data_IF_542851301014
#
_entry.id   IF_542851301014
#
_cell.length_a   1.000
_cell.length_b   1.000
_cell.length_c   1.000
_cell.angle_alpha   90.00
_cell.angle_beta   90.00
_cell.angle_gamma   90.00
#
_symmetry.space_group_name_H-M   'P 1'
#
loop_
_entity.id
_entity.type
_entity.pdbx_description
1 polymer ?
#
# COMPACT_ATOMS: atom_id res chain seq x y z
N UNK A 1 18.17 0.44 12.62
CA UNK A 1 17.78 1.74 12.40
C UNK A 1 17.47 2.18 11.22
N UNK A 2 17.26 1.54 10.28
CA UNK A 2 16.54 1.69 8.74
C UNK A 2 15.33 1.49 8.82
N UNK A 3 14.52 0.09 9.48
CA UNK A 3 13.17 0.06 9.64
C UNK A 3 12.63 1.18 10.69
N UNK A 4 13.51 1.95 11.97
CA UNK A 4 12.91 2.93 12.42
C UNK A 4 12.56 4.25 11.47
N UNK A 5 13.76 4.51 10.90
CA UNK A 5 13.32 5.60 10.42
C UNK A 5 12.83 5.65 8.97
N UNK A 6 12.39 4.38 8.60
CA UNK A 6 11.01 4.77 7.27
C UNK A 6 10.14 4.60 8.21
N UNK A 7 9.94 3.86 9.13
CA UNK A 7 8.48 3.54 9.73
C UNK A 7 8.02 5.03 10.46
N UNK A 8 9.15 5.92 11.19
CA UNK A 8 8.65 6.81 11.13
C UNK A 8 8.45 8.31 10.28
N UNK A 9 9.54 7.94 9.23
CA UNK A 9 8.92 8.82 8.04
C UNK A 9 7.76 8.85 7.50
N UNK A 10 7.09 7.16 7.12
CA UNK A 10 6.02 6.94 6.76
C UNK A 10 4.56 7.32 7.84
N UNK A 11 4.52 7.33 9.10
CA UNK A 11 3.76 7.65 10.30
C UNK A 11 3.43 9.66 10.13
N UNK A 12 4.80 9.96 9.43
CA UNK A 12 4.91 11.88 9.57
C UNK A 12 4.29 11.89 8.66
N UNK A 13 4.51 11.29 7.50
CA UNK A 13 3.45 11.38 6.36
C UNK A 13 1.69 11.03 6.25
N UNK A 14 1.14 10.20 6.91
CA UNK A 14 0.21 9.86 7.46
C UNK A 14 -0.75 10.63 8.28
N UNK A 15 0.33 10.97 9.21
CA UNK A 15 -0.13 11.70 9.56
C UNK A 15 -0.78 13.40 9.23
N UNK A 16 0.33 14.30 8.64
CA UNK A 16 -0.01 14.75 7.73
C UNK A 16 -0.76 15.40 6.70
N UNK A 17 -1.30 13.42 6.46
CA UNK A 17 -2.36 13.74 5.57
C UNK A 17 -3.87 13.46 5.89
N UNK A 18 -3.69 13.12 7.33
CA UNK A 18 -4.84 13.13 8.18
C UNK A 18 -4.89 14.64 9.05
N UNK A 19 -4.27 14.87 9.38
CA UNK A 19 -4.43 16.56 9.88
C UNK A 19 -4.83 17.71 8.69
N UNK A 20 -4.23 17.61 7.72
CA UNK A 20 -4.71 18.11 6.81
C UNK A 20 -5.82 17.85 6.26
N UNK A 21 -6.68 16.83 5.86
CA UNK A 21 -8.29 16.25 5.77
C UNK A 21 -9.08 17.03 7.08
N UNK A 22 -8.29 16.65 8.29
CA UNK A 22 -8.97 17.27 9.54
C UNK A 22 -9.38 19.11 9.21
N UNK A 23 -8.19 19.54 9.00
CA UNK A 23 -8.05 21.10 8.61
C UNK A 23 -9.27 21.26 7.55
N UNK A 24 -9.56 20.90 6.60
CA UNK A 24 -10.30 21.43 5.69
C UNK A 24 -11.90 20.81 5.95
N UNK A 25 -12.09 19.93 6.93
CA UNK A 25 -13.20 18.52 7.16
C UNK A 25 -13.67 19.62 8.41
N UNK A 26 -13.52 20.89 8.74
CA UNK A 26 -13.75 21.77 9.81
C UNK A 26 -13.45 21.49 11.19
N UNK A 27 -12.23 20.54 11.29
CA UNK A 27 -11.39 20.23 12.47
C UNK A 27 -11.97 18.98 12.87
N UNK A 28 -12.74 18.26 12.84
CA UNK A 28 -13.45 16.86 12.74
C UNK A 28 -12.18 16.05 12.43
N UNK A 29 -12.32 14.77 12.97
CA UNK A 29 -11.32 13.52 13.13
C UNK A 29 -12.22 11.94 12.49
N UNK A 30 -13.55 12.95 12.43
CA UNK A 30 -14.07 11.40 12.04
C UNK A 30 -14.32 11.64 10.80
N UNK A 31 -14.39 9.68 10.23
CA UNK A 31 -14.08 9.55 9.04
C UNK A 31 -15.31 10.06 8.15
N UNK A 32 -16.62 10.13 8.59
CA UNK A 32 -17.65 10.13 8.62
C UNK A 32 -17.60 11.93 7.60
N UNK A 33 -17.15 12.51 8.80
CA UNK A 33 -16.90 13.99 7.86
C UNK A 33 -16.09 13.79 6.83
N UNK A 34 -15.01 13.16 6.81
CA UNK A 34 -13.96 13.35 5.53
C UNK A 34 -14.88 12.75 4.37
N UNK A 35 -15.79 11.59 4.20
CA UNK A 35 -16.88 11.32 3.08
C UNK A 35 -17.41 12.01 2.53
N UNK A 36 -17.80 13.23 3.75
CA UNK A 36 -18.88 14.18 3.85
C UNK A 36 -18.29 15.38 2.87
N UNK A 37 -16.97 15.53 3.11
CA UNK A 37 -16.54 16.51 2.66
C UNK A 37 -16.18 16.79 1.23
N UNK A 38 -16.23 17.93 0.54
CA UNK A 38 -15.60 18.02 -1.10
C UNK A 38 -14.22 19.04 -1.09
N UNK A 39 -12.76 17.66 -0.66
CA UNK A 39 -11.88 18.60 -0.92
C UNK A 39 -11.48 19.07 -2.47
N UNK A 40 -10.81 20.39 -2.06
CA UNK A 40 -10.30 20.20 -3.94
C UNK A 40 -9.63 19.54 -4.56
N UNK A 41 -9.30 19.05 -5.94
CA UNK A 41 -9.18 18.10 -6.45
C UNK A 41 -7.24 18.61 -5.86
N UNK A 42 -6.53 19.57 -5.46
CA UNK A 42 -5.12 20.02 -4.83
C UNK A 42 -5.18 19.55 -4.12
N UNK A 43 -5.75 19.91 -2.54
CA UNK A 43 -6.16 19.20 -1.56
C UNK A 43 -5.98 17.73 -1.44
N UNK A 44 -7.20 17.05 -1.78
CA UNK A 44 -7.32 15.55 -1.87
C UNK A 44 -6.03 14.90 -2.68
N UNK A 45 -5.28 15.83 -3.63
CA UNK A 45 -4.56 15.22 -3.74
C UNK A 45 -2.99 14.75 -3.49
N UNK A 46 -2.89 16.02 -2.40
CA UNK A 46 -1.67 16.23 -1.49
C UNK A 46 -2.25 15.22 -0.39
N UNK A 47 -3.08 15.05 -0.08
CA UNK A 47 -3.42 14.06 1.30
C UNK A 47 -3.41 12.79 0.57
N UNK A 48 -3.84 12.48 -0.83
CA UNK A 48 -3.89 10.95 -1.71
C UNK A 48 -2.40 10.51 -1.52
N UNK A 49 -1.11 11.56 -1.39
CA UNK A 49 0.38 11.41 -1.76
C UNK A 49 0.83 11.09 -0.98
N UNK A 50 0.77 11.92 0.40
CA UNK A 50 1.08 11.94 1.86
C UNK A 50 0.56 10.46 2.38
N UNK A 51 -0.73 9.75 2.03
CA UNK A 51 -1.03 8.49 2.50
C UNK A 51 -0.42 7.70 1.79
N UNK A 52 -0.18 7.53 0.30
CA UNK A 52 0.28 6.74 -0.65
C UNK A 52 1.59 5.98 0.00
N UNK A 53 2.69 7.63 0.25
CA UNK A 53 4.15 7.37 0.56
C UNK A 53 4.10 6.94 2.04
N UNK A 54 3.20 7.28 3.15
CA UNK A 54 3.18 6.88 3.91
C UNK A 54 3.15 5.17 4.45
N UNK A 55 1.66 4.73 4.03
CA UNK A 55 0.94 3.57 3.97
C UNK A 55 2.05 2.51 3.33
N UNK A 56 2.77 3.11 1.93
CA UNK A 56 3.43 1.79 1.35
C UNK A 56 4.99 2.18 1.92
N UNK A 57 5.18 2.85 2.06
CA UNK A 57 6.33 2.50 3.79
C UNK A 57 6.24 1.79 4.32
N UNK A 58 4.86 1.14 5.00
CA UNK A 58 4.22 0.38 5.82
C UNK A 58 3.89 -1.29 5.10
N UNK A 59 3.74 -0.95 3.60
CA UNK A 59 3.66 -1.62 3.00
C UNK A 59 5.03 -2.79 2.42
N UNK A 60 6.15 -1.50 1.98
CA UNK A 60 7.04 -2.15 1.97
C UNK A 60 7.12 -2.14 -0.12
N UNK A 61 6.86 -0.83 -0.34
CA UNK A 61 6.71 -0.24 -1.96
C UNK A 61 8.30 -0.26 -2.40
N UNK A 62 8.84 0.04 -2.99
CA UNK A 62 9.55 0.81 -3.53
C UNK A 62 9.86 1.99 -3.90
N UNK A 63 10.91 2.81 -3.88
CA UNK A 63 11.83 2.48 -2.64
C UNK A 63 11.79 2.39 -1.56
N UNK A 64 10.43 2.45 -0.98
CA UNK A 64 10.70 2.59 0.81
C UNK A 64 10.53 0.57 1.33
N UNK A 65 11.21 0.12 0.32
CA UNK A 65 10.95 -1.63 0.63
C UNK A 65 11.93 -1.90 1.56
N UNK A 66 13.57 -0.89 1.88
CA UNK A 66 14.72 -1.53 2.04
C UNK A 66 14.82 -2.43 3.44
N UNK A 67 13.73 -1.72 4.73
CA UNK A 67 13.31 -2.59 6.05
C UNK A 67 13.20 -4.21 5.40
N UNK A 68 12.09 -4.53 4.59
CA UNK A 68 11.57 -5.97 4.80
C UNK A 68 12.90 -6.67 4.89
N UNK A 69 13.54 -6.46 3.49
CA UNK A 69 14.32 -7.75 3.34
C UNK A 69 15.55 -7.77 4.74
N UNK A 70 15.69 -6.95 5.67
CA UNK A 70 16.60 -6.91 6.82
C UNK A 70 15.83 -7.12 8.00
N UNK A 71 14.37 -6.98 8.08
CA UNK A 71 13.87 -7.37 9.05
C UNK A 71 13.55 -8.63 9.50
N UNK A 72 12.89 -9.30 7.78
CA UNK A 72 12.62 -11.02 8.22
C UNK A 72 14.20 -12.13 8.88
N UNK A 73 14.86 -11.86 8.09
CA UNK A 73 16.18 -12.81 8.85
C UNK A 73 16.10 -12.68 10.08
N UNK A 74 16.24 -11.69 11.25
CA UNK A 74 16.36 -11.31 12.17
C UNK A 74 15.48 -11.99 13.04
N UNK A 75 13.94 -11.86 12.40
CA UNK A 75 12.78 -12.22 12.94
C UNK A 75 12.46 -13.59 13.32
N UNK A 76 12.04 -14.14 14.66
CA UNK A 76 11.42 -15.96 14.31
C UNK A 76 10.37 -15.73 13.19
N UNK A 77 10.74 -17.36 12.64
CA UNK A 77 9.43 -17.41 11.68
C UNK A 77 8.11 -17.08 11.51
N UNK A 78 7.68 -17.27 12.90
CA UNK A 78 6.59 -16.99 13.38
C UNK A 78 5.97 -15.51 13.53
N UNK A 79 6.83 -15.01 13.11
CA UNK A 79 6.95 -13.22 13.68
C UNK A 79 6.75 -12.71 11.97
N UNK A 80 8.12 -13.06 11.32
CA UNK A 80 8.07 -13.24 10.15
C UNK A 80 6.81 -13.55 9.13
N UNK A 81 5.87 -14.42 9.15
CA UNK A 81 5.06 -14.76 8.80
C UNK A 81 3.86 -14.50 9.23
N UNK A 82 3.65 -13.57 10.46
CA UNK A 82 2.27 -12.53 11.04
C UNK A 82 3.03 -10.96 10.29
N UNK A 83 4.56 -10.66 10.15
CA UNK A 83 4.61 -9.51 9.35
C UNK A 83 4.36 -9.47 7.64
N UNK A 84 4.73 -10.54 6.93
CA UNK A 84 4.04 -10.49 5.77
C UNK A 84 2.95 -11.46 5.21
N UNK A 85 2.27 -11.59 6.28
CA UNK A 85 0.71 -12.01 6.24
C UNK A 85 0.13 -11.35 6.15
N UNK A 86 -0.15 -10.47 7.39
CA UNK A 86 -0.96 -9.18 7.96
C UNK A 86 -0.61 -7.66 7.80
N UNK A 87 0.79 -7.43 8.66
CA UNK A 87 1.31 -6.20 8.89
C UNK A 87 1.11 -5.31 7.66
N UNK A 88 1.91 -5.81 6.46
CA UNK A 88 2.40 -4.96 5.25
C UNK A 88 0.97 -5.17 4.92
N UNK A 89 0.09 -5.39 4.90
CA UNK A 89 -1.57 -5.66 4.06
C UNK A 89 -2.17 -4.23 4.72
N UNK A 90 -1.97 -3.99 6.14
CA UNK A 90 -2.69 -2.89 7.01
C UNK A 90 -1.86 -1.60 5.36
N UNK A 91 -0.84 -1.44 5.12
CA UNK A 91 -0.08 -0.45 4.26
C UNK A 91 -1.20 -0.71 3.25
N UNK A 92 -1.39 -1.36 2.42
CA UNK A 92 -2.59 -1.45 1.12
C UNK A 92 -4.08 -1.38 1.76
N UNK A 93 -4.42 -1.82 2.76
CA UNK A 93 -5.68 -1.33 3.38
C UNK A 93 -5.66 0.17 3.51
N UNK A 94 -4.73 0.83 4.00
CA UNK A 94 -4.76 2.51 4.18
C UNK A 94 -4.59 3.21 2.76
N UNK A 95 -4.11 2.15 1.47
CA UNK A 95 -4.22 3.20 0.75
C UNK A 95 -5.50 3.04 -0.25
N UNK A 96 -6.23 1.61 0.58
CA UNK A 96 -7.76 2.14 -0.56
C UNK A 96 -8.46 2.87 0.38
N UNK A 97 -8.49 2.72 1.51
CA UNK A 97 -9.53 3.59 2.82
C UNK A 97 -9.04 5.27 2.37
N UNK A 98 -7.85 5.61 1.89
CA UNK A 98 -8.07 6.31 1.61
C UNK A 98 -8.24 7.43 0.33
N UNK A 99 -7.49 6.87 -0.53
CA UNK A 99 -8.07 6.97 -2.16
C UNK A 99 -9.57 6.40 -2.49
N UNK A 100 -9.95 5.81 -2.14
CA UNK A 100 -11.30 5.23 -2.50
C UNK A 100 -12.61 5.68 -1.84
N UNK A 101 -12.46 5.49 -0.16
CA UNK A 101 -13.45 5.80 0.66
C UNK A 101 -13.45 6.55 1.03
N UNK A 102 -12.21 7.50 1.97
CA UNK A 102 -12.20 8.73 2.92
C UNK A 102 -12.25 9.95 1.44
N UNK A 103 -11.70 9.84 0.38
CA UNK A 103 -11.52 11.37 -0.69
C UNK A 103 -12.68 10.60 -1.97
N UNK A 104 -13.59 9.95 -1.36
CA UNK A 104 -14.51 9.33 -2.43
C UNK A 104 -15.75 10.38 -2.79
N UNK A 105 -15.50 11.59 -2.42
CA UNK A 105 -16.63 13.03 -2.64
C UNK A 105 -15.91 14.02 -3.31
N UNK A 106 -14.79 14.01 -3.26
CA UNK A 106 -13.83 14.59 -4.12
C UNK A 106 -13.55 14.01 -5.66
N UNK A 107 -13.69 13.11 -5.59
CA UNK A 107 -13.47 11.88 -6.87
C UNK A 107 -12.17 11.20 -7.35
N UNK A 108 -12.03 10.05 -7.47
CA UNK A 108 -10.76 9.83 -7.87
C UNK A 108 -10.28 10.39 -9.36
N UNK A 109 -8.91 10.67 -9.08
CA UNK A 109 -8.34 11.15 -10.32
C UNK A 109 -7.28 10.21 -11.09
N UNK A 110 -7.60 10.13 -12.48
CA UNK A 110 -7.44 9.08 -13.17
C UNK A 110 -5.44 8.67 -12.54
N UNK A 111 -4.47 10.14 -12.51
CA UNK A 111 -3.58 10.19 -12.66
C UNK A 111 -2.96 9.25 -10.82
N UNK A 112 -3.81 9.24 -10.12
CA UNK A 112 -3.51 8.49 -8.81
C UNK A 112 -3.55 7.30 -9.07
N UNK A 113 -4.36 6.44 -9.85
CA UNK A 113 -4.72 4.96 -10.44
C UNK A 113 -2.83 4.84 -11.01
N UNK A 114 -3.08 5.34 -12.19
CA UNK A 114 -0.97 5.98 -12.52
C UNK A 114 0.22 5.71 -11.99
N UNK A 115 0.20 6.64 -11.35
CA UNK A 115 1.02 6.60 -9.84
C UNK A 115 1.07 5.04 -9.17
N UNK A 116 -0.33 4.61 -9.02
CA UNK A 116 -0.39 3.82 -8.13
C UNK A 116 0.57 2.50 -8.68
N UNK A 117 -0.26 2.18 -9.84
CA UNK A 117 0.57 1.09 -11.09
C UNK A 117 1.47 1.32 -11.52
N UNK A 118 2.35 2.65 -11.20
CA UNK A 118 3.80 2.74 -11.77
C UNK A 118 4.33 2.54 -10.50
N UNK A 119 4.04 2.72 -8.87
CA UNK A 119 4.65 2.49 -8.33
C UNK A 119 5.00 0.61 -8.03
N UNK A 120 3.60 0.32 -8.33
CA UNK A 120 3.44 -1.11 -8.45
C UNK A 120 3.97 -1.95 -9.22
N UNK A 121 4.35 -1.98 -10.79
CA UNK A 121 4.81 -2.08 -11.94
C UNK A 121 6.39 -2.07 -11.05
N UNK A 122 7.24 -1.41 -10.65
CA UNK A 122 8.25 -1.19 -10.26
C UNK A 122 8.74 -1.70 -9.28
N UNK A 123 7.53 -2.07 -8.50
CA UNK A 123 7.59 -2.89 -6.88
C UNK A 123 8.19 -4.79 -7.39
N UNK A 124 6.53 -4.42 -8.32
CA UNK A 124 6.76 -6.14 -8.88
C UNK A 124 7.54 -6.68 -9.59
N UNK A 125 8.50 -6.24 -10.67
CA UNK A 125 9.75 -6.18 -11.15
C UNK A 125 11.15 -6.48 -10.79
N UNK A 126 11.30 -5.08 -9.78
CA UNK A 126 12.76 -5.11 -8.81
C UNK A 126 12.75 -5.80 -7.92
N UNK A 127 10.94 -6.26 -7.17
CA UNK A 127 11.41 -7.32 -6.42
C UNK A 127 11.62 -8.43 -6.29
N UNK A 128 11.43 -9.29 -8.11
CA UNK A 128 11.88 -10.64 -8.22
C UNK A 128 13.27 -10.47 -8.90
N UNK A 129 13.80 -9.36 -9.32
CA UNK A 129 14.73 -9.10 -9.74
C UNK A 129 15.87 -9.32 -8.56
N UNK A 130 15.58 -8.24 -7.61
CA UNK A 130 16.63 -9.06 -6.32
C UNK A 130 16.51 -10.09 -5.39
N UNK A 131 14.79 -10.72 -5.28
CA UNK A 131 14.96 -12.16 -5.21
C UNK A 131 15.99 -13.71 -5.45
N UNK A 132 16.01 -13.04 -7.09
CA UNK A 132 16.84 -13.92 -7.66
C UNK A 132 18.53 -14.15 -7.43
N UNK A 133 18.52 -12.77 -6.80
CA UNK A 133 19.99 -12.67 -6.33
C UNK A 133 20.33 -13.24 -4.83
N UNK A 134 19.33 -13.45 -4.13
CA UNK A 134 19.38 -13.96 -2.82
C UNK A 134 19.74 -15.32 -2.39
N UNK A 135 20.50 -15.63 -1.10
CA UNK A 135 21.03 -17.02 -1.10
C UNK A 135 20.24 -17.16 0.64
N UNK A 136 19.83 -16.40 0.80
CA UNK A 136 19.19 -16.49 2.03
C UNK A 136 17.42 -16.89 2.00
N UNK A 137 17.04 -17.68 2.49
CA UNK A 137 15.57 -18.52 2.16
C UNK A 137 14.43 -17.24 2.89
N UNK A 138 14.79 -16.28 3.94
CA UNK A 138 14.18 -15.27 4.53
C UNK A 138 13.85 -13.91 3.70
N UNK A 139 15.39 -13.66 3.34
CA UNK A 139 15.17 -12.34 2.40
C UNK A 139 14.87 -12.51 0.96
N UNK A 140 14.86 -13.95 0.31
CA UNK A 140 14.49 -14.15 -0.69
C UNK A 140 12.88 -13.86 -0.82
N UNK A 141 12.12 -14.59 0.39
CA UNK A 141 10.87 -14.25 0.68
C UNK A 141 10.40 -13.15 0.57
N UNK A 142 11.07 -12.34 1.22
CA UNK A 142 10.81 -10.81 1.45
C UNK A 142 10.82 -10.02 0.89
N UNK A 143 11.79 -10.12 -0.57
CA UNK A 143 11.21 -9.49 -1.72
C UNK A 143 10.59 -10.02 -2.68
N UNK A 144 9.93 -11.23 -2.45
CA UNK A 144 8.94 -11.89 -3.23
C UNK A 144 7.87 -11.05 -2.33
N UNK A 145 7.98 -10.94 -1.55
CA UNK A 145 6.52 -9.88 -0.84
C UNK A 145 6.20 -8.71 -1.35
N UNK A 146 7.48 -7.86 -1.33
CA UNK A 146 7.78 -6.43 -2.21
C UNK A 146 7.09 -6.84 -3.55
N UNK A 147 7.32 -7.74 -4.65
CA UNK A 147 6.56 -8.10 -5.56
C UNK A 147 5.47 -8.15 -5.63
N UNK A 148 5.00 -9.31 -4.86
CA UNK A 148 3.10 -9.53 -4.79
C UNK A 148 2.42 -8.21 -4.21
N UNK A 149 2.81 -7.27 -3.42
CA UNK A 149 2.52 -6.17 -2.69
C UNK A 149 2.15 -5.49 -4.20
N UNK A 150 3.65 -5.45 -5.25
CA UNK A 150 3.19 -4.68 -6.36
C UNK A 150 2.51 -4.73 -7.11
N UNK A 151 2.14 -6.17 -7.33
CA UNK A 151 1.05 -6.80 -8.16
C UNK A 151 -0.19 -6.57 -7.45
N UNK A 152 -0.31 -6.78 -6.49
CA UNK A 152 -1.87 -5.86 -5.73
C UNK A 152 -2.11 -4.18 -5.95
N UNK A 153 -1.28 -3.76 -5.49
CA UNK A 153 -0.97 -2.15 -6.60
C UNK A 153 -0.99 -2.24 -7.92
N UNK A 154 -0.63 -2.70 -8.92
CA UNK A 154 -1.30 -2.98 -10.14
C UNK A 154 -2.56 -2.88 -9.89
N UNK A 155 -3.43 -4.36 -9.79
CA UNK A 155 -4.89 -4.12 -9.52
C UNK A 155 -5.62 -2.62 -8.82
N UNK A 156 -4.97 -2.55 -7.92
CA UNK A 156 -5.78 -1.06 -7.16
C UNK A 156 -5.18 -0.34 -7.81
N UNK A 157 -4.45 0.46 -8.31
CA UNK A 157 -4.39 1.29 -9.42
C UNK A 157 -5.09 1.17 -10.44
N UNK A 158 -5.25 0.19 -11.25
CA UNK A 158 -5.92 0.12 -12.55
C UNK A 158 -7.76 0.60 -12.28
N UNK A 159 -7.92 -0.02 -10.85
CA UNK A 159 -9.53 0.02 -10.02
C UNK A 159 -9.32 1.67 -9.93
N UNK A 160 -8.37 2.57 -9.67
CA UNK A 160 -8.83 3.87 -9.41
C UNK A 160 -8.86 4.39 -10.72
N UNK A 161 -8.02 4.17 -11.51
CA UNK A 161 -8.28 4.62 -12.68
C UNK A 161 -9.12 4.14 -13.52
N UNK A 162 -10.17 3.05 -13.30
CA UNK A 162 -11.28 2.66 -14.20
C UNK A 162 -12.66 3.56 -13.34
N UNK A 163 -12.15 3.61 -11.96
CA UNK A 163 -13.09 4.51 -11.21
C UNK A 163 -13.24 6.30 -11.72
N UNK A 164 -12.15 6.64 -12.06
CA UNK A 164 -12.30 7.76 -12.32
C UNK A 164 -12.48 8.27 -13.84
N UNK A 165 -12.36 7.09 -14.80
CA UNK A 165 -12.68 6.68 -16.32
C UNK A 165 -14.47 6.62 -15.98
N UNK A 166 -15.02 6.59 -15.05
CA UNK A 166 -16.47 5.89 -15.04
C UNK A 166 -16.86 4.75 -15.89
N UNK A 167 -15.66 3.69 -16.03
CA UNK A 167 -15.62 2.49 -16.28
C UNK A 167 -15.82 1.44 -15.28
N UNK A 168 -17.22 1.45 -14.08
CA UNK A 168 -17.30 0.73 -13.00
C UNK A 168 -17.16 -0.98 -12.67
N UNK A 169 -17.80 -1.48 -14.28
CA UNK A 169 -17.16 -3.18 -14.50
C UNK A 169 -15.68 -3.33 -14.44
N UNK A 170 -14.78 -2.55 -14.62
CA UNK A 170 -13.40 -3.01 -14.73
C UNK A 170 -13.09 -2.35 -13.46
N UNK A 171 -12.81 -1.14 -12.74
CA UNK A 171 -13.10 -0.72 -11.30
C UNK A 171 -13.23 -2.03 -10.57
N UNK A 172 -14.33 -2.42 -10.77
CA UNK A 172 -14.23 -3.33 -9.55
C UNK A 172 -14.25 -4.53 -9.87
N UNK A 173 -13.99 -5.32 -11.20
CA UNK A 173 -12.80 -6.76 -11.60
C UNK A 173 -11.51 -6.60 -11.29
N UNK A 174 -10.90 -4.86 -11.49
CA UNK A 174 -9.58 -5.32 -10.84
C UNK A 174 -9.48 -4.82 -9.40
N UNK A 175 -10.32 -4.37 -8.30
CA UNK A 175 -10.62 -4.15 -7.32
C UNK A 175 -10.75 -5.70 -6.49
N UNK A 176 -11.39 -6.56 -7.26
CA UNK A 176 -11.40 -7.66 -6.14
C UNK A 176 -10.31 -8.69 -7.20
N UNK A 177 -9.64 -8.75 -8.08
CA UNK A 177 -8.39 -9.11 -8.21
C UNK A 177 -7.22 -9.01 -7.52
N UNK A 178 -7.45 -7.14 -7.14
CA UNK A 178 -6.46 -7.00 -6.02
C UNK A 178 -6.59 -7.90 -4.47
N UNK A 179 -8.10 -7.62 -4.55
CA UNK A 179 -7.84 -8.29 -3.16
C UNK A 179 -8.24 -9.71 -2.42
N UNK A 180 -8.32 -10.64 -3.88
CA UNK A 180 -8.15 -11.70 -3.75
C UNK A 180 -6.99 -12.18 -3.71
N UNK A 181 -5.70 -11.74 -4.70
CA UNK A 181 -4.59 -11.88 -4.75
C UNK A 181 -3.73 -11.36 -3.39
N UNK A 182 -4.72 -10.30 -2.71
CA UNK A 182 -4.09 -10.25 -1.05
C UNK A 182 -4.34 -10.87 -0.41
N UNK A 183 -5.48 -11.91 -0.09
CA UNK A 183 -5.65 -13.13 1.15
C UNK A 183 -4.84 -14.09 0.22
N UNK A 184 -4.65 -14.60 -0.65
CA UNK A 184 -4.02 -15.66 -1.23
C UNK A 184 -2.45 -15.04 -1.13
N UNK A 185 -1.96 -14.16 -1.03
CA UNK A 185 -0.02 -13.68 -0.68
C UNK A 185 -0.44 -13.98 0.68
N UNK A 186 -1.64 -13.50 1.71
CA UNK A 186 -1.64 -14.04 3.31
C UNK A 186 -1.39 -14.98 3.55
N UNK A 187 -1.93 -16.10 2.86
CA UNK A 187 -2.30 -17.42 3.06
C UNK A 187 -0.99 -18.06 2.49
N UNK A 188 0.00 -17.92 1.42
CA UNK A 188 0.89 -18.82 1.27
C UNK A 188 2.18 -18.32 1.61
N UNK A 189 2.22 -17.17 2.08
CA UNK A 189 3.47 -16.00 3.11
C UNK A 189 3.49 -17.16 3.85
N UNK A 190 2.26 -16.65 4.75
CA UNK A 190 2.45 -17.10 5.84
C UNK A 190 3.00 -18.51 5.91
N UNK A 191 2.34 -19.56 5.09
CA UNK A 191 3.12 -20.75 5.10
C UNK A 191 4.12 -20.83 5.24
N UNK A 192 4.77 -20.09 4.11
CA UNK A 192 6.28 -19.99 3.20
C UNK A 192 6.92 -19.51 4.71
N UNK A 193 6.94 -18.61 5.66
CA UNK A 193 7.55 -18.15 6.55
C UNK A 193 7.60 -18.90 7.56
N UNK A 194 6.73 -19.78 7.88
CA UNK A 194 6.54 -20.77 8.94
C UNK A 194 7.40 -22.43 8.75
N UNK A 195 7.45 -22.35 7.19
CA UNK A 195 8.81 -23.70 6.74
C UNK A 195 10.07 -23.06 6.68
N UNK A 196 10.26 -21.52 6.92
CA UNK A 196 11.40 -21.13 6.52
C UNK A 196 12.42 -21.10 8.32
#
# INVERSE_FOLDING_TARGET
>A
WLYFVIAHVGFVLIMASFLTMTNFAGGSFAFADFRATQFSPAVASVCFVLAFFGFGAKAGIIPLHGWLPKAHPEAPSNVSALMSGGMIKIGIFGILKVGLDLLSASGVQVWWGLMVMVFGAISSVLGVAFALQEHDIKRLLAYHSVENIGIILLGVGASMAAMALNSVGIAVLALMAALYHTFNHAMFKGELFLGA
#
